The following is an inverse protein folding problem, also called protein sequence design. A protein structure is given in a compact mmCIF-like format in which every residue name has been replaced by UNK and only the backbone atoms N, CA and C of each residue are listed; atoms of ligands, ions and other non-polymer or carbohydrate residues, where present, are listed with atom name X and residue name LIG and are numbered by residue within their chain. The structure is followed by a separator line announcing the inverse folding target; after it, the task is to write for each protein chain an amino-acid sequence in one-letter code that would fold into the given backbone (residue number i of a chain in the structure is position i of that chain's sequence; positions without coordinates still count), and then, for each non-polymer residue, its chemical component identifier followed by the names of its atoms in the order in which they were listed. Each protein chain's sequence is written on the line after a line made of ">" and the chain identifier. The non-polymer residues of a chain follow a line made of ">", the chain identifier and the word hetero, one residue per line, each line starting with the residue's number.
data_IF_994878933167
#
_entry.id   IF_994878933167
#
_cell.length_a   1.000
_cell.length_b   1.000
_cell.length_c   1.000
_cell.angle_alpha   90.00
_cell.angle_beta   90.00
_cell.angle_gamma   90.00
#
_symmetry.space_group_name_H-M   'P 1'
#
loop_
_entity.id
_entity.type
_entity.pdbx_description
1 polymer ?
#
# COMPACT_ATOMS: atom_id res chain seq x y z
N UNK A 1 5.28 -5.71 18.70
CA UNK A 1 5.11 -6.39 16.96
C UNK A 1 5.88 -5.77 16.54
N UNK A 2 6.36 -6.36 15.48
CA UNK A 2 7.44 -5.71 14.10
C UNK A 2 6.44 -5.86 12.94
N UNK A 3 6.80 -4.61 12.56
CA UNK A 3 6.34 -4.95 10.99
C UNK A 3 7.35 -5.18 9.83
N UNK A 4 6.78 -6.53 8.98
CA UNK A 4 7.79 -7.52 8.61
C UNK A 4 7.49 -7.50 6.83
N UNK A 5 8.22 -7.95 6.05
CA UNK A 5 8.21 -7.88 4.87
C UNK A 5 7.06 -9.35 4.28
N UNK A 6 5.79 -8.33 3.33
CA UNK A 6 4.93 -9.11 2.68
C UNK A 6 3.64 -8.38 3.78
N UNK A 7 3.83 -7.71 4.82
CA UNK A 7 2.44 -7.03 5.51
C UNK A 7 2.09 -5.49 4.46
N UNK A 8 0.63 -5.94 4.18
CA UNK A 8 0.56 -4.41 4.00
C UNK A 8 0.37 -3.56 5.19
N UNK A 9 0.54 -2.01 4.54
CA UNK A 9 1.13 -0.99 4.94
C UNK A 9 0.36 0.27 4.99
N UNK A 10 0.46 1.26 5.45
CA UNK A 10 0.29 2.12 5.27
C UNK A 10 1.32 2.92 5.02
N UNK A 11 1.87 3.74 4.41
CA UNK A 11 3.17 4.98 4.60
C UNK A 11 2.93 6.57 4.42
N UNK A 12 2.80 7.19 5.38
CA UNK A 12 2.56 8.59 5.57
C UNK A 12 4.32 9.23 5.20
N UNK A 13 4.15 9.96 4.33
CA UNK A 13 5.25 10.69 3.85
C UNK A 13 5.49 12.43 4.09
N UNK A 14 6.30 12.51 4.80
CA UNK A 14 6.33 14.27 4.88
C UNK A 14 6.99 14.97 3.43
N UNK A 15 6.27 15.89 3.31
CA UNK A 15 7.21 17.23 1.97
C UNK A 15 7.68 16.09 0.76
N UNK A 16 6.96 16.31 -0.40
CA UNK A 16 5.40 16.63 -0.25
C UNK A 16 4.57 15.77 0.29
N UNK A 17 3.72 16.03 0.80
CA UNK A 17 2.61 15.29 1.78
C UNK A 17 2.44 14.08 1.29
N UNK A 18 2.08 13.14 1.26
CA UNK A 18 1.52 11.56 0.33
C UNK A 18 1.28 10.42 0.99
N UNK A 19 0.06 9.47 0.77
CA UNK A 19 0.03 8.60 1.63
C UNK A 19 0.03 7.72 0.52
N UNK A 20 0.96 6.31 1.13
CA UNK A 20 1.35 5.31 0.25
C UNK A 20 0.33 4.17 0.67
N UNK A 21 -0.51 3.42 -0.03
CA UNK A 21 -0.87 2.21 0.36
C UNK A 21 0.29 0.55 -0.64
N UNK A 22 0.32 -0.28 0.42
CA UNK A 22 1.20 -1.22 -0.87
C UNK A 22 1.53 -2.38 0.66
N UNK A 23 2.24 -3.19 -0.07
CA UNK A 23 2.88 -4.42 0.65
C UNK A 23 4.04 -3.99 0.48
N UNK A 24 4.82 -4.05 2.09
CA UNK A 24 5.80 -3.69 2.60
C UNK A 24 7.06 -5.01 2.05
N UNK A 25 8.21 -4.17 1.54
CA UNK A 25 9.59 -5.01 1.17
C UNK A 25 10.63 -5.16 2.31
N UNK A 26 11.07 -3.79 2.11
CA UNK A 26 11.98 -4.08 3.66
C UNK A 26 11.97 -2.30 4.27
N UNK A 27 12.34 -2.47 5.38
CA UNK A 27 12.86 -1.09 6.29
C UNK A 27 14.28 -1.00 6.52
N UNK A 28 14.50 0.02 6.17
CA UNK A 28 16.44 -0.41 6.64
C UNK A 28 16.54 1.27 6.89
N UNK A 29 18.01 1.55 7.28
CA UNK A 29 18.33 2.52 7.91
C UNK A 29 18.08 3.77 6.63
N UNK A 30 18.27 3.44 5.30
CA UNK A 30 18.60 4.23 4.40
C UNK A 30 17.19 4.72 3.79
N UNK A 31 15.98 3.84 4.03
CA UNK A 31 14.54 3.83 4.07
C UNK A 31 13.98 2.58 3.73
N UNK A 32 12.75 2.63 3.21
CA UNK A 32 11.61 1.85 3.35
C UNK A 32 11.12 1.87 1.69
N UNK A 33 11.37 0.30 1.65
CA UNK A 33 10.95 0.05 0.19
C UNK A 33 9.64 -0.71 0.45
N UNK A 34 8.26 -0.54 -0.92
CA UNK A 34 7.15 -1.23 -0.81
C UNK A 34 6.93 -1.52 -2.14
N UNK A 35 5.83 -2.11 -2.69
CA UNK A 35 5.45 -1.91 -4.22
C UNK A 35 3.57 -1.36 -3.64
N UNK A 36 3.26 -0.82 -3.78
CA UNK A 36 1.94 -0.01 -3.44
C UNK A 36 1.47 1.37 -4.55
N UNK A 37 0.47 2.05 -4.34
CA UNK A 37 -0.18 3.03 -4.86
C UNK A 37 -0.40 3.89 -4.13
N UNK A 38 -0.09 5.18 -4.51
CA UNK A 38 -0.98 6.48 -3.66
C UNK A 38 -2.15 6.31 -3.54
N UNK A 39 -2.50 6.22 -2.17
CA UNK A 39 -3.57 6.22 -1.79
C UNK A 39 -5.17 6.72 -2.49
N UNK A 40 -4.78 8.25 -3.28
CA UNK A 40 -5.30 9.09 -3.68
C UNK A 40 -5.96 8.13 -4.65
N UNK A 41 -4.71 7.17 -5.44
CA UNK A 41 -5.22 6.40 -6.62
C UNK A 41 -6.05 4.82 -6.15
N UNK A 42 -5.85 4.29 -5.27
CA UNK A 42 -6.11 3.06 -4.95
C UNK A 42 -7.67 3.10 -5.25
N UNK A 43 -8.68 3.71 -5.42
CA UNK A 43 -10.29 3.11 -5.78
C UNK A 43 -9.98 3.45 -7.08
N UNK A 44 -9.04 3.80 -7.85
CA UNK A 44 -8.93 3.97 -9.63
C UNK A 44 -8.04 2.43 -9.86
N UNK A 45 -6.93 2.09 -9.12
CA UNK A 45 -6.45 0.75 -9.43
C UNK A 45 -7.42 0.00 -9.04
N UNK A 46 -7.95 -0.08 -8.33
CA UNK A 46 -9.24 -1.08 -7.84
C UNK A 46 -10.38 -1.23 -9.02
N UNK A 47 -10.91 -0.18 -9.53
CA UNK A 47 -11.73 -0.19 -10.22
C UNK A 47 -10.91 -0.66 -11.73
N UNK A 48 -9.97 -0.38 -11.94
CA UNK A 48 -9.48 -0.85 -12.99
C UNK A 48 -9.15 -2.10 -13.09
N UNK A 49 -8.32 -3.01 -12.05
CA UNK A 49 -8.60 -4.16 -11.71
C UNK A 49 -9.71 -5.08 -11.68
N UNK A 50 -10.74 -4.36 -10.98
CA UNK A 50 -12.19 -4.98 -11.45
C UNK A 50 -12.39 -5.20 -12.72
N UNK A 51 -12.26 -4.47 -13.54
CA UNK A 51 -12.30 -4.49 -14.81
C UNK A 51 -11.79 -5.29 -15.71
N UNK A 52 -10.69 -5.88 -15.75
CA UNK A 52 -9.75 -6.33 -16.09
C UNK A 52 -8.91 -5.58 -17.12
N UNK A 53 -8.23 -4.29 -16.55
CA UNK A 53 -7.63 -3.06 -17.33
C UNK A 53 -6.48 -3.45 -16.59
N UNK A 54 -5.13 -3.96 -17.61
CA UNK A 54 -3.58 -3.85 -17.15
C UNK A 54 -2.89 -2.93 -17.16
N UNK A 55 -3.57 -1.36 -17.80
CA UNK A 55 -2.72 -0.25 -17.23
C UNK A 55 -2.54 0.28 -16.48
N UNK A 56 -3.20 -0.02 -15.03
CA UNK A 56 -2.83 0.72 -13.91
C UNK A 56 -2.67 -0.77 -13.14
N UNK A 57 -0.68 -0.67 -12.71
CA UNK A 57 -0.65 -1.50 -11.86
C UNK A 57 0.68 -0.66 -10.67
N UNK A 58 0.48 -1.57 -9.12
CA UNK A 58 1.37 -0.75 -8.35
C UNK A 58 2.64 -0.35 -8.91
N UNK A 59 3.39 0.69 -8.14
CA UNK A 59 4.95 0.72 -8.61
C UNK A 59 5.88 0.07 -7.21
N UNK A 60 6.77 0.11 -7.62
CA UNK A 60 7.82 -0.32 -6.57
C UNK A 60 8.44 1.20 -6.06
N UNK A 61 7.91 1.44 -4.71
CA UNK A 61 8.56 2.63 -4.26
C UNK A 61 9.94 2.14 -3.29
N UNK A 62 11.01 2.91 -3.36
CA UNK A 62 11.80 3.21 -2.22
C UNK A 62 12.00 4.62 -1.76
N UNK A 63 11.19 4.97 -0.59
CA UNK A 63 11.34 5.98 0.13
C UNK A 63 12.21 6.38 1.18
N UNK A 64 12.66 7.41 0.68
CA UNK A 64 14.24 7.55 2.01
C UNK A 64 13.81 8.01 3.26
N UNK A 65 14.25 7.46 4.27
CA UNK A 65 13.83 7.34 5.89
C UNK A 65 13.38 8.99 6.10
N UNK A 66 14.24 9.80 5.81
CA UNK A 66 13.70 11.18 5.75
C UNK A 66 12.90 11.72 5.54
N UNK A 67 11.81 10.75 4.76
CA UNK A 67 10.77 11.25 4.51
C UNK A 67 9.28 10.75 4.84
N UNK A 68 9.64 9.89 5.80
CA UNK A 68 9.21 8.78 6.46
C UNK A 68 8.30 9.42 7.58
N UNK A 69 7.00 9.63 7.50
CA UNK A 69 6.32 10.24 9.02
C UNK A 69 5.98 9.23 9.86
N UNK A 70 5.12 8.09 9.36
CA UNK A 70 4.91 7.21 9.91
C UNK A 70 4.68 5.75 8.96
N UNK A 71 4.75 4.83 9.73
CA UNK A 71 3.90 3.37 8.01
C UNK A 71 2.66 3.22 9.63
N UNK A 72 2.15 2.60 9.02
CA UNK A 72 1.03 1.71 9.99
C UNK A 72 0.79 0.26 9.00
N UNK A 73 0.74 -0.63 10.13
CA UNK A 73 0.21 -2.01 9.14
C UNK A 73 -1.34 -1.58 9.07
N UNK A 74 -2.17 -1.93 7.61
CA UNK A 74 -3.20 -2.08 7.35
C UNK A 74 -4.03 -3.36 8.02
N UNK A 75 -4.54 -2.81 8.96
CA UNK A 75 -5.64 -3.70 9.57
C UNK A 75 -6.90 -3.43 9.84
N UNK A 76 -7.99 -4.28 9.73
CA UNK A 76 -9.56 -4.30 10.14
C UNK A 76 -9.07 -3.42 11.96
N UNK A 77 -10.22 -2.55 11.85
CA UNK A 77 -10.52 -1.94 12.86
C UNK A 77 -12.13 -1.55 13.59
N UNK A 78 -12.76 -1.71 14.53
CA UNK A 78 -13.62 -1.16 14.95
C UNK A 78 -15.05 -1.92 14.00
N UNK A 79 -14.99 -2.98 13.26
CA UNK A 79 -15.93 -3.40 12.18
C UNK A 79 -15.91 -2.35 11.20
N UNK A 80 -14.85 -2.20 10.56
CA UNK A 80 -14.07 -1.81 9.44
C UNK A 80 -13.29 -2.77 8.87
N UNK A 81 -13.82 -3.10 7.42
CA UNK A 81 -12.28 -3.61 6.92
C UNK A 81 -11.24 -2.89 6.30
N UNK A 82 -10.24 -3.85 6.67
CA UNK A 82 -9.06 -3.18 5.89
C UNK A 82 -8.84 -2.75 4.74
N UNK A 83 -7.86 -2.23 4.07
CA UNK A 83 -7.91 -1.80 2.56
C UNK A 83 -7.42 -3.14 1.88
N UNK A 84 -7.03 -3.28 2.06
CA UNK A 84 -5.83 -5.16 1.93
C UNK A 84 -7.42 -5.95 1.61
N UNK A 85 -8.23 -5.91 2.48
CA UNK A 85 -9.78 -6.90 2.48
C UNK A 85 -10.20 -5.99 1.52
N UNK A 86 -10.99 -4.40 1.53
CA UNK A 86 -11.52 -3.92 0.36
C UNK A 86 -11.26 -4.40 -0.87
N UNK A 87 -9.82 -4.17 -1.45
CA UNK A 87 -9.19 -4.27 -2.22
C UNK A 87 -9.46 -6.18 -3.05
N UNK A 88 -9.49 -7.02 -2.21
CA UNK A 88 -9.65 -8.56 -2.26
C UNK A 88 -11.59 -8.22 -2.40
N UNK A 89 -12.05 -8.01 -1.36
CA UNK A 89 -13.89 -7.94 -1.62
C UNK A 89 -14.21 -7.68 -3.07
N UNK A 90 -13.35 -6.20 -3.44
CA UNK A 90 -13.94 -5.77 -4.81
C UNK A 90 -13.29 -6.45 -6.29
N UNK A 91 -12.31 -6.79 -5.87
CA UNK A 91 -11.38 -7.15 -7.53
C UNK A 91 -11.55 -8.81 -7.48
N UNK A 92 -11.45 -9.56 -6.24
CA UNK A 92 -11.40 -11.01 -6.17
C UNK A 92 -9.96 -11.30 -6.68
N UNK A 93 -9.17 -10.29 -6.40
CA UNK A 93 -7.34 -10.45 -6.63
C UNK A 93 -6.91 -10.12 -5.28
N UNK A 94 -5.90 -10.56 -5.30
CA UNK A 94 -4.76 -10.67 -4.22
C UNK A 94 -4.13 -9.41 -4.64
N UNK A 95 -3.68 -7.69 -3.77
CA UNK A 95 -3.21 -7.02 -4.37
C UNK A 95 -1.77 -7.37 -4.74
N UNK A 96 -0.80 -8.27 -3.60
CA UNK A 96 0.65 -8.97 -3.69
C UNK A 96 0.66 -9.31 -5.10
N UNK A 97 0.01 -9.92 -5.47
CA UNK A 97 -0.29 -10.53 -7.03
C UNK A 97 0.15 -9.63 -8.23
N UNK A 98 -0.37 -8.34 -7.91
CA UNK A 98 -0.60 -7.45 -9.05
C UNK A 98 1.03 -6.74 -9.60
#
# INVERSE_FOLDING_TARGET
>A
MKLAAGEAVVAILHTPREKLFGILDEIGPAGVSLRGVDLRYFEDLARAVAAGEEHLNPSDYFIPMWRVERITRDEASGGASSLLEQFAARTGREFATL
#
